data_IF_489886699459
#
_entry.id   IF_489886699459
#
_cell.length_a   1.000
_cell.length_b   1.000
_cell.length_c   1.000
_cell.angle_alpha   90.00
_cell.angle_beta   90.00
_cell.angle_gamma   90.00
#
_symmetry.space_group_name_H-M   'P 1'
#
loop_
_entity.id
_entity.type
_entity.pdbx_description
1 polymer ?
#
# COMPACT_ATOMS: atom_id res chain seq x y z
N UNK A 1 10.50 -28.60 11.04
CA UNK A 1 10.02 -27.74 12.24
C UNK A 1 9.41 -26.60 11.36
N UNK A 2 7.69 -27.01 11.41
CA UNK A 2 7.59 -26.40 10.30
C UNK A 2 6.45 -24.88 10.61
N UNK A 3 7.12 -23.93 9.45
CA UNK A 3 7.14 -22.87 9.85
C UNK A 3 5.76 -22.27 9.49
N UNK A 4 4.58 -22.25 10.67
CA UNK A 4 3.23 -21.64 10.65
C UNK A 4 2.97 -20.66 10.46
N UNK A 5 3.95 -19.58 9.96
CA UNK A 5 3.85 -18.28 9.44
C UNK A 5 4.46 -17.69 8.58
N UNK A 6 4.51 -18.25 7.67
CA UNK A 6 5.26 -17.64 6.23
C UNK A 6 4.60 -16.20 5.47
N UNK A 7 3.55 -16.20 5.56
CA UNK A 7 2.72 -15.07 4.86
C UNK A 7 3.28 -13.63 5.91
N UNK A 8 2.91 -14.42 7.15
CA UNK A 8 3.05 -12.78 8.19
C UNK A 8 4.51 -12.62 8.51
N UNK A 9 5.80 -13.78 8.70
CA UNK A 9 7.07 -13.30 8.31
C UNK A 9 7.49 -12.96 6.97
N UNK A 10 7.03 -12.62 5.99
CA UNK A 10 7.34 -11.95 4.58
C UNK A 10 6.57 -10.78 4.92
N UNK A 11 5.37 -10.52 5.32
CA UNK A 11 4.57 -9.01 5.64
C UNK A 11 5.87 -8.53 7.00
N UNK A 12 6.19 -9.13 7.94
CA UNK A 12 6.73 -8.58 8.76
C UNK A 12 8.32 -7.97 7.88
N UNK A 13 9.28 -8.56 7.29
CA UNK A 13 10.23 -8.37 6.28
C UNK A 13 10.21 -7.14 5.52
N UNK A 14 8.67 -7.43 4.99
CA UNK A 14 8.39 -5.95 4.04
C UNK A 14 7.72 -4.78 5.05
N UNK A 15 7.59 -4.80 6.08
CA UNK A 15 7.26 -3.57 6.81
C UNK A 15 8.72 -3.11 7.13
N UNK A 16 9.58 -3.62 7.54
CA UNK A 16 11.03 -3.49 8.09
C UNK A 16 11.62 -2.96 6.71
N UNK A 17 11.43 -2.81 5.43
CA UNK A 17 11.98 -2.86 4.29
C UNK A 17 11.13 -1.40 3.80
N UNK A 18 9.89 -1.39 4.23
CA UNK A 18 9.46 -0.16 4.16
C UNK A 18 9.48 0.74 5.06
N UNK A 19 9.62 0.74 6.19
CA UNK A 19 9.92 1.53 7.49
C UNK A 19 11.77 2.05 7.70
N UNK A 20 12.19 0.99 7.39
CA UNK A 20 13.85 1.24 7.01
C UNK A 20 14.68 1.94 6.00
N UNK A 21 13.88 1.74 5.02
CA UNK A 21 13.97 2.05 3.54
C UNK A 21 13.30 3.33 2.55
N UNK A 22 12.22 2.94 2.76
CA UNK A 22 11.36 3.40 2.02
C UNK A 22 11.07 4.36 2.05
N UNK A 23 10.30 4.80 3.78
CA UNK A 23 9.67 6.19 4.63
C UNK A 23 10.82 7.41 4.71
N UNK A 24 12.04 6.66 4.71
CA UNK A 24 13.28 7.80 4.98
C UNK A 24 13.26 8.41 3.31
N UNK A 25 14.03 7.75 2.36
CA UNK A 25 13.42 8.26 1.12
C UNK A 25 12.56 9.38 0.88
N UNK A 26 11.16 8.49 1.32
CA UNK A 26 9.97 9.28 0.97
C UNK A 26 9.73 10.51 1.67
N UNK A 27 10.38 10.29 2.97
CA UNK A 27 10.23 11.94 4.02
C UNK A 27 11.29 12.99 3.36
N UNK A 28 13.03 12.07 3.00
CA UNK A 28 13.60 13.36 2.54
C UNK A 28 12.85 13.51 1.23
N UNK A 29 12.29 12.94 -0.24
CA UNK A 29 12.25 13.48 -1.33
C UNK A 29 10.74 14.66 -0.99
N UNK A 30 9.94 14.48 0.17
CA UNK A 30 8.84 15.34 0.45
C UNK A 30 9.69 16.30 0.89
N UNK A 31 10.50 16.61 1.94
CA UNK A 31 11.20 17.89 2.34
C UNK A 31 11.76 18.52 1.55
N UNK A 32 12.84 17.52 0.38
CA UNK A 32 12.95 18.55 -0.91
C UNK A 32 12.05 19.04 -2.09
N UNK A 33 10.84 18.32 -2.13
CA UNK A 33 9.85 19.30 -2.97
C UNK A 33 9.07 20.19 -1.83
N UNK A 34 9.14 20.40 -0.43
CA UNK A 34 8.79 21.50 0.07
C UNK A 34 9.52 22.41 -0.08
N UNK A 35 10.51 22.13 -0.09
CA UNK A 35 12.20 23.14 0.23
C UNK A 35 11.69 24.09 -1.55
N UNK A 36 11.39 23.33 -2.33
CA UNK A 36 11.26 23.91 -3.58
C UNK A 36 9.62 24.86 -3.72
N UNK A 37 8.83 24.67 -2.92
CA UNK A 37 7.89 25.65 -2.88
C UNK A 37 6.99 25.73 -4.04
N UNK A 38 6.26 27.27 -4.40
CA UNK A 38 5.94 27.64 -5.48
C UNK A 38 6.74 27.15 -6.98
N UNK A 39 8.31 26.80 -7.15
CA UNK A 39 8.35 26.72 -8.46
C UNK A 39 8.73 25.16 -8.90
N UNK A 40 7.42 24.50 -8.38
CA UNK A 40 7.40 23.13 -8.97
C UNK A 40 5.88 23.31 -9.07
N UNK A 41 5.57 23.09 -10.33
CA UNK A 41 4.53 22.43 -10.96
C UNK A 41 3.63 21.43 -9.91
N UNK A 42 2.29 21.15 -9.79
CA UNK A 42 1.83 20.23 -9.57
C UNK A 42 1.74 19.07 -10.15
N UNK A 43 1.71 18.91 -11.47
CA UNK A 43 1.79 17.80 -12.16
C UNK A 43 3.68 17.39 -12.17
N UNK A 44 4.70 17.81 -11.87
CA UNK A 44 6.03 17.37 -11.48
C UNK A 44 5.75 16.76 -9.87
N UNK A 45 5.20 17.43 -9.02
CA UNK A 45 5.47 17.01 -7.60
C UNK A 45 4.32 15.63 -7.97
N UNK A 46 3.46 15.47 -8.71
CA UNK A 46 2.83 14.26 -8.82
C UNK A 46 3.42 12.95 -9.75
N UNK A 47 4.38 13.54 -10.62
CA UNK A 47 5.48 12.60 -11.16
C UNK A 47 6.66 12.01 -10.12
N UNK A 48 6.82 12.73 -9.46
CA UNK A 48 8.23 12.48 -8.72
C UNK A 48 7.67 11.53 -7.44
N UNK A 49 6.11 11.96 -6.86
CA UNK A 49 5.44 10.80 -5.89
C UNK A 49 5.04 9.89 -6.67
N UNK A 50 4.69 9.93 -7.78
CA UNK A 50 4.26 8.21 -8.41
C UNK A 50 5.11 7.28 -8.52
N UNK A 51 6.53 8.04 -8.93
CA UNK A 51 7.57 7.39 -9.50
C UNK A 51 8.00 6.49 -8.08
N UNK A 52 8.23 7.41 -6.94
CA UNK A 52 8.52 6.68 -5.98
C UNK A 52 7.55 5.54 -5.68
N UNK A 53 6.68 6.03 -5.30
CA UNK A 53 5.27 4.68 -5.17
C UNK A 53 5.50 3.20 -5.95
N UNK A 54 6.06 4.01 -7.14
CA UNK A 54 5.91 2.66 -7.95
C UNK A 54 7.23 1.83 -8.34
N UNK A 55 8.37 2.54 -7.40
CA UNK A 55 9.72 2.05 -6.85
C UNK A 55 9.74 1.34 -5.67
N UNK A 56 8.78 1.71 -5.18
CA UNK A 56 8.55 1.51 -3.57
C UNK A 56 8.07 -0.20 -3.88
N UNK A 57 7.31 -0.34 -4.68
CA UNK A 57 6.43 -1.64 -5.00
C UNK A 57 7.36 -3.02 -6.29
N UNK A 58 8.46 -2.18 -6.70
CA UNK A 58 8.80 -3.03 -7.55
C UNK A 58 9.76 -4.27 -6.83
N UNK A 59 10.61 -3.92 -5.87
CA UNK A 59 11.04 -5.12 -5.20
C UNK A 59 10.49 -6.01 -4.71
N UNK A 60 9.12 -5.46 -3.76
CA UNK A 60 8.42 -7.02 -3.58
C UNK A 60 7.71 -7.47 -4.57
N UNK A 61 7.06 -6.55 -6.13
CA UNK A 61 6.58 -7.99 -6.82
C UNK A 61 7.40 -8.21 -7.48
N UNK A 62 8.77 -7.79 -7.65
CA UNK A 62 9.77 -8.79 -8.18
C UNK A 62 9.84 -10.14 -7.62
N UNK A 63 9.76 -10.36 -5.79
CA UNK A 63 10.19 -11.32 -5.18
C UNK A 63 8.61 -12.22 -5.24
N UNK A 64 7.42 -11.20 -5.21
CA UNK A 64 6.67 -12.60 -5.60
C UNK A 64 6.29 -13.14 -6.71
N UNK A 65 6.89 -12.07 -8.06
CA UNK A 65 6.40 -12.97 -8.99
C UNK A 65 7.14 -14.06 -9.29
N UNK A 66 8.74 -14.28 -8.58
CA UNK A 66 9.25 -15.61 -8.39
C UNK A 66 8.63 -16.70 -8.08
N UNK A 67 7.97 -16.50 -6.55
CA UNK A 67 7.45 -17.35 -5.71
C UNK A 67 5.79 -17.84 -6.81
N UNK A 68 4.97 -16.87 -7.71
CA UNK A 68 3.71 -16.72 -8.07
C UNK A 68 4.03 -17.71 -9.36
N UNK A 69 5.40 -17.51 -9.87
CA UNK A 69 5.72 -18.33 -11.49
C UNK A 69 5.53 -20.01 -11.08
N UNK A 70 5.23 -20.45 -10.14
CA UNK A 70 5.35 -21.74 -9.95
C UNK A 70 3.61 -22.19 -9.62
N UNK A 71 3.24 -21.21 -10.03
CA UNK A 71 1.56 -21.78 -9.90
C UNK A 71 0.96 -22.85 -10.70
N UNK A 72 0.12 -23.63 -10.59
CA UNK A 72 0.05 -24.87 -11.19
C UNK A 72 -0.99 -24.88 -12.80
N UNK A 73 -1.66 -23.33 -12.73
CA UNK A 73 -2.21 -23.40 -14.15
C UNK A 73 -0.49 -22.53 -14.69
N UNK A 74 -0.02 -21.85 -14.49
CA UNK A 74 1.14 -21.50 -15.32
C UNK A 74 2.10 -22.53 -15.51
N UNK A 75 2.35 -23.39 -14.76
CA UNK A 75 3.63 -24.42 -15.20
C UNK A 75 2.30 -25.30 -16.23
N UNK A 76 1.36 -25.87 -16.28
CA UNK A 76 0.47 -25.83 -17.16
C UNK A 76 0.19 -25.33 -18.62
N UNK A 77 0.15 -24.20 -18.11
CA UNK A 77 0.10 -23.29 -19.27
C UNK A 77 -1.21 -23.13 -19.69
N UNK A 78 -2.04 -23.83 -18.84
CA UNK A 78 -3.89 -23.61 -18.90
C UNK A 78 -4.62 -22.47 -18.12
N UNK A 79 -5.79 -22.02 -18.57
CA UNK A 79 -6.45 -20.95 -18.23
C UNK A 79 -7.31 -21.63 -16.67
N UNK A 80 -7.59 -20.69 -15.44
CA UNK A 80 -8.41 -21.10 -14.67
C UNK A 80 -10.07 -21.18 -15.22
N UNK A 81 -10.32 -20.93 -16.16
CA UNK A 81 -11.91 -20.68 -16.72
C UNK A 81 -11.86 -21.69 -17.54
N UNK A 82 -10.84 -22.71 -18.06
CA UNK A 82 -11.22 -23.16 -19.02
C UNK A 82 -11.88 -25.04 -18.25
N UNK A 83 -12.41 -26.03 -19.14
CA UNK A 83 -12.79 -27.10 -18.40
C UNK A 83 -11.60 -28.30 -17.90
N UNK A 84 -12.04 -29.34 -17.42
CA UNK A 84 -11.02 -30.60 -16.64
C UNK A 84 -10.73 -30.86 -17.54
N UNK A 85 -11.26 -31.23 -18.95
CA UNK A 85 -10.60 -32.43 -19.97
C UNK A 85 -9.92 -31.25 -20.82
N UNK A 86 -10.06 -30.37 -20.95
CA UNK A 86 -9.03 -29.66 -21.79
C UNK A 86 -7.10 -29.46 -21.14
N UNK A 87 -7.57 -29.31 -19.54
CA UNK A 87 -6.25 -30.04 -18.56
C UNK A 87 -5.54 -30.98 -18.29
N UNK A 88 -6.49 -32.21 -18.61
CA UNK A 88 -6.12 -33.38 -19.02
C UNK A 88 -5.81 -33.74 -20.08
N UNK A 89 -6.02 -33.31 -21.73
CA UNK A 89 -5.26 -33.00 -22.58
C UNK A 89 -3.93 -32.63 -22.40
N UNK A 90 -3.59 -31.41 -22.15
CA UNK A 90 -2.74 -30.46 -21.78
C UNK A 90 -1.68 -31.72 -21.21
N UNK A 91 -1.64 -31.92 -19.95
CA UNK A 91 -1.45 -33.19 -18.91
C UNK A 91 -1.10 -34.36 -19.67
N UNK A 92 -1.93 -34.80 -20.84
CA UNK A 92 -1.30 -36.08 -21.57
C UNK A 92 -0.04 -35.99 -22.43
N UNK A 93 -0.29 -34.47 -23.14
CA UNK A 93 1.06 -34.25 -23.91
C UNK A 93 2.41 -33.95 -23.33
N UNK A 94 2.32 -33.27 -21.59
CA UNK A 94 3.54 -33.56 -20.94
C UNK A 94 3.60 -34.87 -21.09
N UNK A 95 2.65 -35.71 -20.26
CA UNK A 95 3.25 -36.93 -20.12
C UNK A 95 4.03 -37.88 -21.52
N UNK A 96 3.44 -37.85 -22.39
CA UNK A 96 4.35 -38.30 -23.22
C UNK A 96 5.54 -37.72 -23.93
N UNK A 97 5.18 -36.31 -24.01
CA UNK A 97 7.04 -35.78 -23.96
C UNK A 97 8.18 -36.21 -22.89
N UNK A 98 7.35 -36.64 -21.22
CA UNK A 98 8.28 -37.32 -20.63
C UNK A 98 8.71 -39.14 -21.04
N UNK A 99 7.46 -39.30 -21.77
CA UNK A 99 7.79 -40.61 -21.62
C UNK A 99 8.68 -40.85 -23.49
N UNK A 100 8.67 -39.64 -24.26
CA UNK A 100 9.69 -40.04 -25.19
C UNK A 100 11.21 -39.60 -24.39
N UNK A 101 11.39 -39.24 -23.61
CA UNK A 101 12.56 -38.55 -22.90
C UNK A 101 12.97 -37.05 -23.40
N UNK A 102 11.61 -36.38 -23.69
CA UNK A 102 12.10 -35.04 -24.13
C UNK A 102 11.82 -33.96 -22.83
N UNK A 103 11.78 -34.17 -21.85
CA UNK A 103 11.55 -33.98 -20.28
C UNK A 103 12.21 -34.42 -19.01
N UNK A 104 13.16 -33.39 -19.07
CA UNK A 104 13.71 -33.85 -17.49
C UNK A 104 12.77 -34.45 -16.66
N UNK A 105 13.43 -35.56 -15.72
CA UNK A 105 12.94 -36.09 -14.57
C UNK A 105 12.01 -35.08 -13.31
N UNK A 106 12.84 -33.94 -13.36
CA UNK A 106 12.49 -33.01 -12.23
C UNK A 106 11.27 -32.10 -12.87
N UNK A 107 11.28 -32.08 -14.44
CA UNK A 107 10.50 -30.88 -14.85
C UNK A 107 9.13 -31.73 -14.32
N UNK A 108 9.05 -32.83 -15.17
CA UNK A 108 8.23 -33.96 -15.04
C UNK A 108 7.33 -33.77 -13.49
N UNK A 109 7.96 -33.80 -12.63
CA UNK A 109 7.60 -34.17 -11.33
C UNK A 109 6.91 -32.62 -10.69
N UNK A 110 7.56 -31.99 -11.30
CA UNK A 110 6.36 -30.31 -10.69
C UNK A 110 5.18 -30.38 -12.25
N UNK A 111 5.39 -30.72 -12.75
CA UNK A 111 3.98 -30.99 -13.63
C UNK A 111 3.19 -32.00 -13.17
N UNK A 112 3.46 -32.86 -12.68
CA UNK A 112 2.82 -33.88 -12.22
C UNK A 112 2.13 -33.45 -10.52
N UNK A 113 3.01 -32.46 -10.41
CA UNK A 113 2.21 -32.04 -8.85
C UNK A 113 0.98 -31.32 -9.09
N UNK A 114 1.53 -30.51 -9.89
CA UNK A 114 0.53 -29.82 -10.54
C UNK A 114 -0.33 -29.85 -11.25
N UNK A 115 -0.39 -31.18 -11.71
CA UNK A 115 -1.82 -31.29 -11.70
C UNK A 115 -3.26 -31.91 -11.22
N UNK A 116 -2.40 -32.79 -10.11
CA UNK A 116 -2.93 -33.29 -9.02
C UNK A 116 -3.70 -32.38 -8.07
N UNK A 117 -2.79 -31.46 -8.13
CA UNK A 117 -4.00 -30.31 -7.78
C UNK A 117 -5.05 -29.28 -8.10
N UNK A 118 -5.15 -29.23 -9.61
CA UNK A 118 -5.81 -29.12 -10.40
C UNK A 118 -6.97 -30.31 -10.54
N UNK A 119 -7.02 -30.90 -10.50
CA UNK A 119 -7.78 -32.60 -10.60
C UNK A 119 -8.84 -32.78 -9.79
N UNK A 120 -8.49 -32.74 -8.52
CA UNK A 120 -9.45 -32.25 -7.27
C UNK A 120 -9.98 -31.26 -6.98
N UNK A 121 -11.34 -30.83 -7.29
CA UNK A 121 -12.16 -29.30 -7.17
C UNK A 121 -11.89 -29.27 -5.94
N UNK A 122 -11.75 -29.91 -4.76
CA UNK A 122 -11.90 -29.33 -3.16
C UNK A 122 -10.69 -29.02 -2.79
N UNK A 123 -9.15 -29.29 -3.47
CA UNK A 123 -7.93 -29.09 -3.47
C UNK A 123 -7.75 -27.91 -4.46
N UNK A 124 -7.93 -28.24 -5.38
CA UNK A 124 -8.09 -26.54 -6.10
C UNK A 124 -8.69 -25.84 -5.83
N UNK A 125 -9.92 -25.56 -5.23
CA UNK A 125 -10.34 -24.20 -4.94
C UNK A 125 -9.48 -24.01 -2.74
N UNK A 126 -9.41 -25.05 -2.33
CA UNK A 126 -8.73 -24.50 -1.09
C UNK A 126 -7.03 -24.02 -2.05
N UNK A 127 -6.46 -24.37 -2.99
CA UNK A 127 -4.77 -23.91 -3.39
C UNK A 127 -5.21 -22.75 -3.93
N UNK A 128 -6.59 -22.05 -4.43
CA UNK A 128 -6.98 -21.10 -5.38
C UNK A 128 -7.20 -19.87 -4.41
N UNK A 129 -7.65 -20.33 -3.18
CA UNK A 129 -7.74 -19.19 -1.84
C UNK A 129 -6.91 -19.12 -0.81
N UNK A 130 -5.95 -20.18 -0.53
CA UNK A 130 -4.92 -19.99 0.06
C UNK A 130 -3.63 -20.18 -0.38
N UNK A 131 -3.63 -20.66 -1.67
CA UNK A 131 -1.90 -20.27 -2.30
C UNK A 131 -1.46 -22.03 -2.10
N UNK A 132 -0.19 -21.73 -1.91
CA UNK A 132 0.90 -23.23 -2.56
C UNK A 132 0.42 -23.80 -1.16
N UNK A 133 0.90 -23.13 0.21
CA UNK A 133 0.93 -23.49 1.33
C UNK A 133 -0.21 -24.43 2.35
N UNK A 134 -1.19 -24.02 1.51
CA UNK A 134 -2.68 -24.87 1.82
C UNK A 134 -2.57 -26.23 2.23
N UNK A 135 -2.08 -27.05 2.40
CA UNK A 135 -1.82 -28.01 2.57
C UNK A 135 -1.22 -28.22 4.30
N UNK A 136 -0.10 -27.65 4.18
CA UNK A 136 0.67 -27.73 5.12
C UNK A 136 0.24 -26.88 6.64
N UNK A 137 -0.59 -25.75 6.07
CA UNK A 137 -1.53 -25.00 7.73
C UNK A 137 -2.86 -25.42 7.91
N UNK A 138 -2.73 -25.83 8.63
CA UNK A 138 -3.98 -26.10 9.53
C UNK A 138 -5.11 -25.02 9.66
N UNK A 139 -6.42 -25.55 9.26
CA UNK A 139 -7.31 -24.07 9.03
C UNK A 139 -7.43 -22.79 10.24
N UNK A 140 -7.11 -23.70 11.47
CA UNK A 140 -6.92 -22.64 12.51
C UNK A 140 -5.47 -21.33 12.56
N UNK A 141 -4.50 -21.72 12.18
CA UNK A 141 -3.66 -20.82 11.53
C UNK A 141 -3.72 -20.06 11.08
N UNK A 142 -4.76 -20.36 10.01
CA UNK A 142 -4.79 -19.02 8.79
C UNK A 142 -5.42 -18.35 8.91
N UNK A 143 -6.27 -18.84 9.69
CA UNK A 143 -7.07 -17.12 10.32
C UNK A 143 -6.20 -16.27 10.64
N UNK A 144 -5.52 -16.68 11.66
CA UNK A 144 -4.29 -15.98 12.52
C UNK A 144 -3.19 -15.23 11.44
N UNK A 145 -2.53 -15.86 10.59
CA UNK A 145 -1.72 -15.36 9.48
C UNK A 145 -2.86 -13.87 8.69
N UNK A 146 -4.01 -14.39 8.54
CA UNK A 146 -4.63 -12.72 7.78
C UNK A 146 -4.82 -11.91 8.85
N UNK A 147 -4.96 -11.88 10.30
CA UNK A 147 -5.18 -10.87 11.22
C UNK A 147 -3.68 -10.29 11.26
N UNK A 148 -2.74 -11.22 11.29
CA UNK A 148 -1.51 -10.63 11.75
C UNK A 148 -1.20 -9.99 10.76
N UNK A 149 -0.88 -9.68 9.31
CA UNK A 149 -1.37 -8.91 8.09
C UNK A 149 -1.53 -7.64 8.70
N UNK A 150 -3.22 -7.36 8.86
CA UNK A 150 -3.67 -6.13 9.09
C UNK A 150 -3.32 -5.53 10.45
N UNK A 151 -3.06 -6.49 11.25
CA UNK A 151 -2.48 -6.26 12.86
C UNK A 151 -1.26 -5.43 12.45
N UNK A 152 0.08 -5.94 12.34
CA UNK A 152 0.97 -5.52 11.54
C UNK A 152 1.08 -4.15 10.69
N UNK A 153 0.39 -4.22 9.50
CA UNK A 153 0.29 -3.19 8.62
C UNK A 153 -0.31 -1.53 9.53
N UNK A 154 -1.15 -2.04 10.62
CA UNK A 154 -1.96 -0.82 11.15
C UNK A 154 -1.22 0.01 11.61
N UNK A 155 -0.28 -0.60 13.05
CA UNK A 155 1.49 -0.70 13.36
C UNK A 155 2.13 0.41 12.35
N UNK A 156 2.32 -0.08 11.56
CA UNK A 156 2.86 0.37 10.25
C UNK A 156 2.37 1.60 9.72
N UNK A 157 0.59 1.99 9.36
CA UNK A 157 -0.02 3.18 9.60
C UNK A 157 0.52 4.25 9.89
N UNK A 158 0.34 3.89 11.65
CA UNK A 158 0.37 4.87 12.88
C UNK A 158 1.42 5.16 12.27
N UNK A 159 3.13 4.59 12.43
CA UNK A 159 4.34 4.86 12.47
C UNK A 159 4.33 6.06 11.39
N UNK A 160 3.91 5.80 9.78
CA UNK A 160 3.61 6.58 8.78
C UNK A 160 3.26 7.73 9.05
N UNK A 161 1.97 7.92 9.63
CA UNK A 161 1.28 8.28 10.02
C UNK A 161 1.54 9.62 11.41
N UNK A 162 2.49 9.11 11.67
CA UNK A 162 2.70 9.91 13.12
C UNK A 162 2.76 11.59 13.07
N UNK A 163 1.70 11.62 13.27
CA UNK A 163 1.46 13.39 13.81
C UNK A 163 -0.05 14.41 13.09
N UNK A 164 -0.31 14.80 14.00
CA UNK A 164 -1.77 15.88 14.08
C UNK A 164 -1.91 16.15 11.92
N UNK A 165 -1.05 16.47 11.83
CA UNK A 165 -1.00 17.04 10.02
C UNK A 165 -1.21 15.73 9.11
N UNK A 166 -1.33 14.52 9.62
CA UNK A 166 -1.23 12.94 9.15
C UNK A 166 -2.62 12.63 9.56
N UNK A 167 -3.56 13.18 9.78
CA UNK A 167 -4.73 12.84 10.66
C UNK A 167 -5.75 12.34 9.70
N UNK A 168 -6.18 12.61 8.59
CA UNK A 168 -7.16 12.73 7.19
C UNK A 168 -6.68 11.85 6.60
N UNK A 169 -5.26 11.53 6.59
CA UNK A 169 -4.31 10.65 5.87
C UNK A 169 -4.34 9.46 6.41
N UNK A 170 -4.45 9.23 7.52
CA UNK A 170 -4.64 8.03 8.41
C UNK A 170 -5.44 7.67 8.48
N UNK A 171 -6.63 8.04 8.66
CA UNK A 171 -7.79 7.69 8.69
C UNK A 171 -8.24 6.96 7.82
N UNK A 172 -7.92 7.47 6.28
CA UNK A 172 -8.47 6.76 4.70
C UNK A 172 -7.94 5.99 4.71
N UNK A 173 -6.15 5.37 5.35
CA UNK A 173 -5.58 4.59 5.10
C UNK A 173 -6.17 3.67 6.15
N UNK A 174 -6.96 3.49 7.14
CA UNK A 174 -7.25 2.66 7.21
C UNK A 174 -8.68 2.02 7.15
N UNK A 175 -9.37 2.81 6.54
CA UNK A 175 -10.51 2.59 6.03
C UNK A 175 -9.94 1.67 4.60
N UNK A 176 -8.92 2.06 3.85
CA UNK A 176 -8.82 1.38 2.57
C UNK A 176 -7.51 -0.28 3.46
N UNK A 177 -7.08 -0.40 4.80
CA UNK A 177 -6.93 -1.50 5.14
C UNK A 177 -8.15 -2.38 5.52
N UNK A 178 -9.48 -1.94 6.04
CA UNK A 178 -10.48 -2.52 5.91
C UNK A 178 -11.21 -3.03 5.07
N UNK A 179 -11.52 -2.31 3.65
CA UNK A 179 -11.67 -2.52 2.62
C UNK A 179 -10.96 -3.95 2.23
N UNK A 180 -9.64 -3.51 2.34
CA UNK A 180 -8.77 -4.66 1.65
C UNK A 180 -8.92 -6.14 2.55
N UNK A 181 -9.48 -6.04 4.18
CA UNK A 181 -9.43 -6.85 4.88
C UNK A 181 -10.95 -7.48 4.26
N UNK A 182 -11.75 -7.09 4.14
CA UNK A 182 -13.16 -7.06 3.78
C UNK A 182 -12.92 -8.23 2.37
N UNK A 183 -12.81 -7.51 1.37
CA UNK A 183 -12.41 -8.24 0.61
C UNK A 183 -11.54 -9.55 0.43
N UNK A 184 -10.12 -9.51 1.42
CA UNK A 184 -9.72 -10.94 1.60
C UNK A 184 -10.57 -11.80 2.30
N UNK A 185 -11.34 -11.59 3.43
CA UNK A 185 -12.17 -12.58 4.22
C UNK A 185 -13.44 -12.84 3.02
N UNK A 186 -14.06 -12.52 1.85
CA UNK A 186 -14.65 -12.87 0.89
C UNK A 186 -14.24 -13.45 0.05
N UNK A 187 -12.91 -12.93 -0.41
CA UNK A 187 -11.78 -15.04 -0.90
C UNK A 187 -11.74 -15.41 -0.54
N UNK A 188 -11.30 -15.47 0.48
CA UNK A 188 -10.72 -16.44 1.20
C UNK A 188 -11.43 -17.82 2.50
N UNK A 189 -12.57 -17.30 2.83
CA UNK A 189 -13.88 -17.98 3.64
C UNK A 189 -15.22 -17.91 2.91
N UNK A 190 -15.23 -17.00 1.66
CA UNK A 190 -16.50 -17.20 1.17
C UNK A 190 -16.26 -17.86 -0.03
N UNK A 191 -14.75 -18.13 -0.33
CA UNK A 191 -14.50 -18.43 -1.96
C UNK A 191 -15.53 -18.23 -3.00
N UNK A 192 -15.02 -16.72 -3.23
CA UNK A 192 -15.17 -15.82 -4.01
C UNK A 192 -14.50 -15.47 -5.37
N UNK A 193 -14.35 -15.72 -6.28
CA UNK A 193 -13.73 -16.04 -7.46
C UNK A 193 -13.84 -15.15 -8.31
N UNK A 194 -13.19 -13.84 -7.82
CA UNK A 194 -12.85 -12.77 -8.99
C UNK A 194 -12.61 -12.58 -10.15
N UNK A 195 -13.30 -12.69 -11.20
CA UNK A 195 -13.48 -13.01 -12.67
C UNK A 195 -12.59 -11.81 -13.30
N UNK A 196 -11.55 -12.19 -13.67
CA UNK A 196 -10.63 -11.48 -14.43
C UNK A 196 -9.95 -11.56 -15.57
N UNK A 197 -10.31 -11.60 -16.92
CA UNK A 197 -10.39 -12.31 -18.23
C UNK A 197 -9.35 -12.53 -18.58
N UNK A 198 -8.44 -11.04 -18.16
CA UNK A 198 -6.62 -10.69 -18.95
C UNK A 198 -5.60 -11.25 -17.95
N UNK A 199 -6.38 -12.27 -16.68
CA UNK A 199 -5.33 -12.10 -15.73
C UNK A 199 -5.57 -14.05 -15.42
N UNK A 200 -6.04 -14.52 -16.44
CA UNK A 200 -6.96 -15.92 -16.53
C UNK A 200 -5.94 -17.32 -15.67
N UNK A 201 -4.47 -17.17 -15.73
CA UNK A 201 -3.61 -17.87 -14.93
C UNK A 201 -3.46 -17.23 -13.50
N UNK A 202 -4.02 -16.06 -12.98
CA UNK A 202 -3.75 -15.47 -11.66
C UNK A 202 -4.79 -16.00 -10.47
N UNK A 203 -4.23 -16.29 -9.62
CA UNK A 203 -5.30 -16.97 -8.66
C UNK A 203 -5.80 -16.04 -8.01
N UNK A 204 -7.16 -15.87 -6.75
CA UNK A 204 -8.12 -15.05 -6.33
C UNK A 204 -6.69 -14.66 -4.84
N UNK A 205 -6.20 -15.95 -4.43
CA UNK A 205 -5.08 -15.44 -3.62
C UNK A 205 -3.98 -14.85 -3.86
N UNK A 206 -3.54 -14.99 -5.49
CA UNK A 206 -1.87 -14.09 -5.91
C UNK A 206 -2.88 -12.83 -5.87
N UNK A 207 -4.14 -12.47 -6.19
CA UNK A 207 -4.81 -10.76 -6.39
C UNK A 207 -4.75 -10.22 -4.93
N UNK A 208 -5.17 -10.91 -4.13
CA UNK A 208 -4.75 -10.45 -2.25
C UNK A 208 -3.65 -10.48 -2.17
N UNK A 209 -2.64 -11.30 -2.46
CA UNK A 209 -0.93 -11.13 -2.39
C UNK A 209 -0.30 -9.55 -3.20
N UNK A 210 -0.70 -9.24 -4.17
CA UNK A 210 -1.09 -8.39 -4.82
C UNK A 210 -1.10 -6.71 -4.90
N UNK A 211 -2.40 -7.22 -3.09
CA UNK A 211 -3.24 -6.08 -3.29
C UNK A 211 -2.55 -5.58 -1.45
N UNK A 212 -1.61 -6.59 -1.33
CA UNK A 212 -0.80 -6.37 -0.13
C UNK A 212 0.73 -5.73 -0.17
N UNK A 213 1.15 -6.16 -1.85
CA UNK A 213 2.53 -5.13 -2.03
C UNK A 213 1.91 -3.38 -2.34
N UNK A 214 0.44 -3.74 -2.96
CA UNK A 214 0.15 -2.36 -3.28
C UNK A 214 -0.01 -1.60 -2.06
N UNK A 215 -0.72 -2.18 -1.30
CA UNK A 215 -1.50 -1.14 -0.03
C UNK A 215 -0.19 -0.05 0.86
N UNK A 216 0.84 -0.69 0.77
CA UNK A 216 1.58 -0.04 1.63
C UNK A 216 2.49 1.36 0.76
N UNK A 217 2.74 1.16 -0.75
CA UNK A 217 2.88 1.96 -1.96
C UNK A 217 1.63 3.34 -1.82
N UNK A 218 0.33 2.66 -1.50
CA UNK A 218 -0.73 3.75 -2.00
C UNK A 218 -0.76 5.09 -0.53
N UNK A 219 -0.41 3.96 0.75
CA UNK A 219 -0.60 4.56 1.75
C UNK A 219 0.51 5.62 1.47
N UNK A 220 1.69 5.97 1.40
CA UNK A 220 2.44 6.46 1.62
C UNK A 220 2.41 7.51 0.22
N UNK A 221 1.96 7.18 -0.88
CA UNK A 221 1.28 7.74 -1.78
C UNK A 221 0.51 9.01 -1.78
N UNK A 222 -0.45 8.49 -0.84
CA UNK A 222 -1.85 9.32 -0.30
C UNK A 222 -0.84 10.33 0.43
N UNK A 223 -0.04 9.81 1.54
CA UNK A 223 0.36 10.88 2.82
C UNK A 223 0.71 12.28 2.26
N UNK A 224 1.93 11.64 1.13
CA UNK A 224 2.42 12.74 0.70
C UNK A 224 2.24 13.90 -0.36
N UNK A 225 0.88 13.34 -1.09
CA UNK A 225 -0.02 13.84 -2.19
C UNK A 225 -0.91 14.95 -1.53
N UNK A 226 -1.36 14.43 -0.11
CA UNK A 226 -2.08 15.33 0.82
C UNK A 226 -0.84 16.33 1.33
N UNK A 227 0.08 16.15 1.61
CA UNK A 227 0.86 17.15 2.17
C UNK A 227 1.49 18.03 1.17
N UNK A 228 1.51 17.76 0.34
CA UNK A 228 2.70 18.32 -0.85
C UNK A 228 1.67 19.20 -1.67
N UNK A 229 0.20 18.75 -1.74
CA UNK A 229 -1.00 19.53 -2.84
C UNK A 229 -1.95 20.11 -2.40
N UNK A 230 -2.28 19.87 -1.06
CA UNK A 230 -3.54 20.31 -0.13
C UNK A 230 -2.66 21.09 0.95
N UNK A 231 -3.25 22.73 0.93
CA UNK A 231 -2.72 23.59 2.11
C UNK A 231 -3.68 23.13 2.83
N UNK A 232 -3.54 23.29 3.93
CA UNK A 232 -4.27 23.00 5.01
C UNK A 232 -4.83 24.20 5.47
N UNK A 233 -6.06 24.57 5.06
CA UNK A 233 -6.59 25.55 5.01
C UNK A 233 -6.66 26.50 6.27
N UNK A 234 -7.32 25.46 7.83
CA UNK A 234 -6.66 25.47 8.87
C UNK A 234 -6.08 26.37 9.22
N UNK A 235 -4.75 25.77 9.43
CA UNK A 235 -3.50 26.53 9.62
C UNK A 235 -3.11 27.85 8.80
N UNK A 236 -3.45 27.51 7.76
CA UNK A 236 -3.49 28.58 6.97
C UNK A 236 -4.55 30.43 7.76
N UNK A 237 -5.88 29.65 7.87
CA UNK A 237 -6.60 30.54 9.05
C UNK A 237 -5.57 31.07 9.76
N UNK A 238 -5.22 30.00 10.94
CA UNK A 238 -4.73 30.43 11.99
C UNK A 238 -3.65 31.42 12.03
N UNK A 239 -2.54 31.04 10.84
CA UNK A 239 -1.29 32.04 10.58
C UNK A 239 -1.90 33.54 10.16
N UNK A 240 -2.95 33.59 9.44
CA UNK A 240 -3.60 34.37 8.78
C UNK A 240 -4.11 35.71 9.86
N UNK A 241 -4.72 34.97 10.55
CA UNK A 241 -5.35 35.89 12.08
C UNK A 241 -4.58 35.98 13.02
N UNK A 242 -3.28 34.82 13.44
CA UNK A 242 -2.06 35.63 13.98
C UNK A 242 -1.52 37.06 13.39
N UNK A 243 -1.45 36.81 12.24
CA UNK A 243 -0.73 37.69 11.10
C UNK A 243 -1.64 39.13 11.38
N UNK A 244 -3.07 38.71 11.41
CA UNK A 244 -3.95 40.08 11.81
C UNK A 244 -3.86 40.89 13.03
N UNK A 245 -3.81 39.49 14.29
CA UNK A 245 -3.90 40.33 15.49
C UNK A 245 -2.66 40.88 16.06
N UNK A 246 -1.68 40.87 15.36
CA UNK A 246 0.04 41.39 15.39
C UNK A 246 0.27 42.53 14.36
N UNK A 247 -0.71 42.79 13.68
CA UNK A 247 -0.64 44.14 12.94
C UNK A 247 -1.59 44.83 13.21
N UNK A 248 -2.66 44.58 13.94
CA UNK A 248 -3.61 45.20 14.89
C UNK A 248 -2.94 45.44 16.86
N UNK A 249 -2.43 44.93 16.84
CA UNK A 249 -1.54 45.43 18.45
C UNK A 249 -0.73 46.43 17.86
N UNK A 250 0.31 45.99 17.05
CA UNK A 250 1.18 47.26 16.49
C UNK A 250 0.79 48.66 15.96
N UNK A 251 -0.51 48.52 15.04
CA UNK A 251 -1.76 49.90 15.21
C UNK A 251 -2.10 50.47 16.48
N UNK A 252 -2.59 49.77 17.01
CA UNK A 252 -3.07 50.17 18.35
C UNK A 252 -2.20 50.74 18.96
N UNK A 253 -0.70 50.29 19.09
CA UNK A 253 1.08 50.61 19.83
C UNK A 253 0.38 52.28 19.37
N UNK A 254 0.82 52.49 17.85
CA UNK A 254 1.10 53.63 17.25
C UNK A 254 -0.06 55.05 17.33
N UNK A 255 -1.35 54.48 17.57
CA UNK A 255 -2.55 55.32 18.15
C UNK A 255 -2.25 55.78 19.21
N UNK A 256 -1.40 54.66 20.29
CA UNK A 256 -1.74 55.07 21.44
C UNK A 256 -0.46 56.85 21.97
N UNK A 257 0.73 55.92 21.32
CA UNK A 257 1.37 57.15 20.57
C UNK A 257 1.33 58.38 19.92
N UNK A 258 0.45 58.43 19.30
CA UNK A 258 0.04 59.62 18.37
C UNK A 258 -1.10 60.27 19.13
N UNK A 259 -1.82 59.43 20.41
CA UNK A 259 -2.54 60.41 21.09
C UNK A 259 -1.73 61.12 21.71
N UNK A 260 -1.18 60.33 22.43
CA UNK A 260 -0.22 60.97 23.94
C UNK A 260 0.61 62.08 23.27
N UNK A 261 0.92 61.65 21.71
CA UNK A 261 1.38 62.97 21.08
C UNK A 261 0.90 64.35 21.08
N UNK A 262 -0.56 64.11 20.77
CA UNK A 262 -1.91 65.03 20.47
C UNK A 262 -1.86 65.25 21.37
N UNK A 263 -1.89 64.56 23.06
CA UNK A 263 -2.46 65.66 24.23
C UNK A 263 -1.50 66.67 24.65
N UNK A 264 0.00 66.07 24.41
CA UNK A 264 0.97 67.02 24.43
C UNK A 264 1.44 68.31 24.12
N UNK A 265 1.07 68.23 22.69
CA UNK A 265 1.02 69.51 21.26
C UNK A 265 -0.23 70.39 22.17
N UNK A 266 -1.46 70.03 22.31
CA UNK A 266 -2.51 70.74 23.21
C UNK A 266 -2.30 71.33 24.30
N UNK A 267 -1.70 70.60 25.08
CA UNK A 267 -1.25 70.79 26.51
C UNK A 267 -0.21 72.31 26.26
N UNK A 268 0.95 72.43 25.40
CA UNK A 268 2.17 73.28 25.36
C UNK A 268 0.94 74.28 24.61
N UNK A 269 0.47 74.53 23.43
CA UNK A 269 -0.63 75.34 22.96
C UNK A 269 -0.99 76.44 24.20
N UNK A 270 -2.04 75.33 25.19
CA UNK A 270 -2.59 76.37 25.72
C UNK A 270 -1.88 76.76 27.54
N UNK A 271 -0.35 76.12 27.32
CA UNK A 271 0.51 77.38 28.32
C UNK A 271 1.08 78.55 27.03
N UNK A 272 1.19 79.06 26.51
CA UNK A 272 1.64 80.08 25.48
C UNK A 272 0.59 81.25 25.23
N UNK A 273 -0.77 81.26 26.36
CA UNK A 273 -1.53 82.03 26.06
C UNK A 273 -1.97 82.66 27.27
#
# INVERSE_FOLDING_TARGET
>A
MVQVWTEAKEDSLWLVYFVGFIMPLHSLLVMYLESRGKRISSSHVLMWISSLTLFSTLLPLLVRQRIQAQSPYRLLGVSRYTDAYTWAQVYAAFKQHFTEGKLAPEAWSQVDAAYDILYDQRTRQAHDAWGPDFQVQLQKDMAFNVGLYYMIWTVGVYIATAGRKYQTGRDLSIAALLVTLVFELTVRFFSYDPRITLLAQTTPYELVMALHVIFPACLLGYNSWKRLVFVDMLQHRNACLQFALRNNEATRRKLGELSEAAVAAVTRDGTES
#
